data_IF_347096902602
#
_entry.id   IF_347096902602
#
_cell.length_a   1.000
_cell.length_b   1.000
_cell.length_c   1.000
_cell.angle_alpha   90.00
_cell.angle_beta   90.00
_cell.angle_gamma   90.00
#
_symmetry.space_group_name_H-M   'P 1'
#
loop_
_entity.id
_entity.type
_entity.pdbx_description
1 polymer ?
#
# COMPACT_ATOMS: atom_id res chain seq x y z
N UNK A 1 -6.55 44.33 -29.02
CA UNK A 1 -5.16 42.99 -28.53
C UNK A 1 -5.65 42.47 -27.25
N UNK A 2 -7.06 41.69 -26.98
CA UNK A 2 -6.76 41.58 -25.75
C UNK A 2 -6.38 39.97 -25.68
N UNK A 3 -5.07 39.94 -24.94
CA UNK A 3 -4.24 38.56 -24.93
C UNK A 3 -4.81 37.81 -23.53
N UNK A 4 -5.86 36.48 -23.89
CA UNK A 4 -6.36 35.92 -22.89
C UNK A 4 -5.15 34.96 -23.06
N UNK A 5 -5.12 35.39 -21.69
CA UNK A 5 -3.97 33.81 -20.99
C UNK A 5 -4.86 32.80 -20.40
N UNK A 6 -4.92 31.80 -21.37
CA UNK A 6 -5.27 30.50 -21.22
C UNK A 6 -3.95 30.34 -20.51
N UNK A 7 -4.30 30.18 -18.85
CA UNK A 7 -4.19 29.42 -17.90
C UNK A 7 -4.33 27.81 -18.43
N UNK A 8 -3.46 26.73 -19.08
CA UNK A 8 -3.74 25.44 -18.88
C UNK A 8 -3.40 25.39 -17.88
N UNK A 9 -4.40 24.42 -17.03
CA UNK A 9 -4.34 23.95 -15.60
C UNK A 9 -3.86 22.68 -16.68
N UNK A 10 -2.56 22.07 -16.35
CA UNK A 10 -2.21 20.98 -16.45
C UNK A 10 -2.78 19.99 -14.97
N UNK A 11 -3.91 19.50 -15.63
CA UNK A 11 -4.21 18.49 -14.90
C UNK A 11 -3.83 17.51 -14.93
N UNK A 12 -2.22 16.72 -13.83
CA UNK A 12 -1.11 16.19 -13.73
C UNK A 12 -1.97 14.99 -14.29
N UNK A 13 -1.84 14.55 -15.46
CA UNK A 13 -2.13 12.96 -15.89
C UNK A 13 -1.26 12.15 -14.70
N UNK A 14 -1.70 10.74 -14.88
CA UNK A 14 -1.23 10.05 -14.08
C UNK A 14 0.42 9.37 -15.64
N UNK A 15 1.20 9.12 -15.71
CA UNK A 15 1.97 8.35 -16.87
C UNK A 15 1.46 7.08 -16.84
N UNK A 16 1.66 7.35 -18.79
CA UNK A 16 0.21 6.28 -18.86
C UNK A 16 1.12 5.02 -18.40
N UNK A 17 2.57 4.32 -18.61
CA UNK A 17 3.27 3.52 -17.75
C UNK A 17 3.26 2.91 -16.05
N UNK A 18 2.78 4.05 -15.59
CA UNK A 18 2.04 4.01 -14.42
C UNK A 18 0.95 2.71 -14.57
N UNK A 19 -0.31 3.53 -15.65
CA UNK A 19 -1.47 2.74 -15.54
C UNK A 19 -1.54 1.46 -15.84
N UNK A 20 -0.19 1.54 -17.21
CA UNK A 20 -0.01 0.18 -17.95
C UNK A 20 0.20 -1.51 -16.73
N UNK A 21 1.52 -0.74 -15.82
CA UNK A 21 1.70 -1.44 -15.02
C UNK A 21 1.30 -2.07 -14.03
N UNK A 22 0.31 -1.28 -13.18
CA UNK A 22 -1.04 -1.44 -12.79
C UNK A 22 -1.83 -2.15 -12.73
N UNK A 23 -2.25 -2.04 -14.08
CA UNK A 23 -3.35 -3.08 -15.26
C UNK A 23 -2.31 -4.48 -15.54
N UNK A 24 -1.50 -4.05 -15.50
CA UNK A 24 -0.87 -5.76 -16.15
C UNK A 24 -0.80 -6.38 -14.96
N UNK A 25 -0.50 -6.50 -13.49
CA UNK A 25 -0.41 -6.05 -12.42
C UNK A 25 -2.15 -6.83 -11.90
N UNK A 26 -3.03 -6.83 -12.28
CA UNK A 26 -4.46 -6.58 -12.00
C UNK A 26 -4.73 -5.65 -10.71
N UNK A 27 -3.64 -4.83 -10.33
CA UNK A 27 -3.63 -4.16 -9.01
C UNK A 27 -4.83 -2.88 -9.11
N UNK A 28 -4.98 -2.52 -10.68
CA UNK A 28 -6.26 -1.63 -11.03
C UNK A 28 -6.85 -2.52 -12.39
N UNK A 29 -8.18 -2.52 -12.18
CA UNK A 29 -8.91 -3.07 -13.31
C UNK A 29 -8.91 -1.71 -14.67
N UNK A 30 -8.75 -2.73 -15.79
CA UNK A 30 -8.99 -1.54 -17.31
C UNK A 30 -10.15 -1.21 -16.75
N UNK A 31 -10.20 0.13 -16.98
CA UNK A 31 -11.52 1.24 -17.41
C UNK A 31 -11.03 2.71 -18.13
N UNK A 32 -11.91 2.94 -18.75
CA UNK A 32 -11.94 3.76 -19.72
C UNK A 32 -12.20 5.00 -18.84
N UNK A 33 -12.89 5.00 -17.86
CA UNK A 33 -12.77 5.74 -16.58
C UNK A 33 -11.90 5.87 -15.45
N UNK A 34 -10.90 5.72 -15.36
CA UNK A 34 -10.42 5.09 -13.84
C UNK A 34 -10.42 6.35 -12.32
N UNK A 35 -11.25 7.33 -12.74
CA UNK A 35 -11.88 8.21 -11.31
C UNK A 35 -10.36 8.76 -10.99
N UNK A 36 -9.75 9.24 -11.52
CA UNK A 36 -7.97 9.95 -10.99
C UNK A 36 -8.42 10.88 -9.87
N UNK A 37 -9.09 12.06 -10.13
CA UNK A 37 -9.42 12.95 -8.97
C UNK A 37 -10.32 12.77 -8.03
N UNK A 38 -11.35 11.30 -8.03
CA UNK A 38 -11.20 11.06 -6.88
C UNK A 38 -10.75 11.01 -5.57
N UNK A 39 -11.54 11.06 -4.45
CA UNK A 39 -10.68 10.51 -3.02
C UNK A 39 -10.91 9.10 -2.88
N UNK A 40 -9.62 8.20 -2.65
CA UNK A 40 -9.86 6.59 -3.01
C UNK A 40 -10.39 6.28 -1.17
N UNK A 41 -10.82 5.43 -1.30
CA UNK A 41 -11.42 4.31 -0.17
C UNK A 41 -10.03 3.99 0.59
N UNK A 42 -10.77 3.36 1.75
CA UNK A 42 -9.56 2.48 2.61
C UNK A 42 -10.15 0.83 2.01
N UNK A 43 -11.26 0.59 1.90
CA UNK A 43 -11.82 -0.34 0.96
C UNK A 43 -10.83 -0.68 0.09
N UNK A 44 -11.11 0.24 -1.22
CA UNK A 44 -10.00 0.51 -2.23
C UNK A 44 -8.56 0.23 -2.46
N UNK A 45 -8.13 0.70 -1.34
CA UNK A 45 -6.58 0.90 -1.32
C UNK A 45 -6.19 0.07 -0.60
N UNK A 46 -6.87 -0.98 0.17
CA UNK A 46 -6.86 -2.42 0.91
C UNK A 46 -6.42 -3.48 -0.11
N UNK A 47 -8.00 -3.45 -0.98
CA UNK A 47 -7.30 -4.36 -2.57
C UNK A 47 -6.48 -4.01 -3.39
N UNK A 48 -6.12 -2.86 -3.89
CA UNK A 48 -4.61 -2.36 -4.56
C UNK A 48 -3.84 -2.77 -3.83
N UNK A 49 -3.47 -2.84 -2.21
CA UNK A 49 -2.21 -3.29 -1.99
C UNK A 49 -1.92 -5.07 -1.40
N UNK A 50 -3.24 -5.25 -1.23
CA UNK A 50 -3.16 -6.93 -1.33
C UNK A 50 -2.86 -7.54 -2.33
N UNK A 51 -3.15 -7.04 -3.76
CA UNK A 51 -3.20 -7.81 -4.98
C UNK A 51 -1.71 -7.29 -5.21
N UNK A 52 -1.04 -6.15 -4.83
CA UNK A 52 0.57 -5.60 -5.56
C UNK A 52 1.34 -6.49 -4.41
N UNK A 53 1.04 -7.08 -3.28
CA UNK A 53 1.58 -8.00 -2.52
C UNK A 53 1.44 -9.60 -3.08
N UNK A 54 1.11 -9.88 -4.13
CA UNK A 54 0.40 -11.35 -4.23
C UNK A 54 -0.37 -11.98 -3.92
N UNK A 55 -1.30 -11.31 -3.14
CA UNK A 55 -2.76 -11.61 -3.33
C UNK A 55 -3.65 -11.19 -4.27
N UNK A 56 -3.64 -12.14 -5.33
CA UNK A 56 -4.44 -11.54 -6.24
C UNK A 56 -5.84 -12.74 -6.63
N UNK A 57 -5.07 -13.96 -6.12
CA UNK A 57 -6.17 -14.90 -5.89
C UNK A 57 -6.69 -15.25 -4.49
N UNK A 58 -7.68 -14.79 -4.47
CA UNK A 58 -8.81 -14.52 -2.29
C UNK A 58 -9.72 -15.85 -2.84
N UNK A 59 -9.92 -17.06 -3.67
CA UNK A 59 -10.83 -17.53 -3.68
C UNK A 59 -11.13 -18.57 -2.52
N UNK A 60 -9.73 -18.87 -2.06
CA UNK A 60 -9.09 -19.44 -0.85
C UNK A 60 -9.33 -19.08 0.66
N UNK A 61 -9.50 -17.55 0.84
CA UNK A 61 -9.42 -16.90 1.63
C UNK A 61 -11.28 -16.79 2.29
N UNK A 62 -11.07 -17.05 4.19
CA UNK A 62 -12.30 -17.17 3.79
C UNK A 62 -12.90 -15.85 4.40
N UNK A 63 -14.25 -16.09 5.01
CA UNK A 63 -14.55 -14.54 5.02
C UNK A 63 -15.33 -13.88 6.69
N UNK A 64 -15.12 -14.93 7.29
CA UNK A 64 -14.93 -14.26 8.76
C UNK A 64 -14.50 -13.04 9.18
N UNK A 65 -15.70 -12.37 9.98
CA UNK A 65 -15.71 -11.18 10.41
C UNK A 65 -14.12 -10.58 11.31
N UNK A 66 -13.49 -10.11 10.86
CA UNK A 66 -12.60 -9.54 11.87
C UNK A 66 -12.63 -7.80 12.69
N UNK A 67 -13.65 -6.85 11.77
CA UNK A 67 -13.95 -5.68 12.06
C UNK A 67 -15.18 -6.12 12.29
N UNK A 68 -15.69 -4.95 13.14
CA UNK A 68 -17.43 -5.15 13.47
C UNK A 68 -17.95 -4.45 11.77
N UNK A 69 -17.75 -3.43 11.26
CA UNK A 69 -18.04 -2.78 10.12
C UNK A 69 -17.76 -3.68 8.99
N UNK A 70 -17.29 -4.57 8.55
CA UNK A 70 -16.74 -5.54 7.86
C UNK A 70 -17.55 -6.77 7.57
N UNK A 71 -18.89 -6.89 7.38
CA UNK A 71 -19.24 -8.11 7.37
C UNK A 71 -18.92 -9.38 6.57
N UNK A 72 -19.48 -10.27 6.75
CA UNK A 72 -18.57 -11.22 5.52
C UNK A 72 -19.31 -11.59 4.33
N UNK A 73 -20.48 -10.66 3.97
CA UNK A 73 -21.02 -10.04 2.37
C UNK A 73 -20.36 -8.98 1.97
N UNK A 74 -19.13 -8.39 2.51
CA UNK A 74 -18.62 -7.17 2.12
C UNK A 74 -17.78 -7.69 0.82
N UNK A 75 -17.86 -7.26 0.20
CA UNK A 75 -16.81 -7.11 -1.26
C UNK A 75 -15.49 -7.22 -0.90
N UNK A 76 -15.23 -6.23 0.16
CA UNK A 76 -14.04 -6.24 0.72
C UNK A 76 -13.31 -7.22 1.42
N UNK A 77 -14.02 -8.23 1.67
CA UNK A 77 -13.85 -9.30 3.30
C UNK A 77 -12.92 -9.81 3.13
N UNK A 78 -12.63 -10.62 2.35
CA UNK A 78 -11.43 -11.09 1.95
C UNK A 78 -10.08 -10.76 1.70
N UNK A 79 -10.00 -8.94 1.31
CA UNK A 79 -8.17 -8.39 1.28
C UNK A 79 -8.45 -8.37 2.49
N UNK A 80 -9.41 -7.76 3.17
CA UNK A 80 -9.39 -6.86 4.53
C UNK A 80 -8.68 -8.36 5.74
N UNK A 81 -9.13 -9.55 5.15
CA UNK A 81 -8.66 -10.65 5.52
C UNK A 81 -7.16 -10.81 5.59
N UNK A 82 -7.18 -11.11 4.18
CA UNK A 82 -5.64 -11.38 3.88
C UNK A 82 -4.48 -10.23 4.59
N UNK A 83 -4.48 -8.62 4.51
CA UNK A 83 -4.22 -7.71 4.77
C UNK A 83 -4.07 -7.48 6.42
N UNK A 84 -4.92 -7.95 7.15
CA UNK A 84 -5.02 -8.30 8.15
C UNK A 84 -4.02 -9.23 8.62
N UNK A 85 -4.50 -11.16 8.03
CA UNK A 85 -3.43 -11.69 8.76
C UNK A 85 -1.61 -11.22 7.90
N UNK A 86 -1.72 -10.51 7.15
CA UNK A 86 0.09 -10.04 7.25
C UNK A 86 0.05 -9.08 7.37
N UNK A 87 -0.63 -9.03 8.46
CA UNK A 87 -0.17 -7.49 9.39
C UNK A 87 0.24 -6.19 8.84
N UNK A 88 -0.73 -5.90 7.75
CA UNK A 88 -0.61 -4.61 6.68
C UNK A 88 -0.94 -3.78 7.54
N UNK A 89 -2.30 -4.33 8.10
CA UNK A 89 -3.56 -3.71 8.72
C UNK A 89 -3.91 -3.92 9.86
N UNK A 90 -4.26 -2.98 11.07
CA UNK A 90 -4.76 -3.22 12.30
C UNK A 90 -5.86 -2.83 12.34
N UNK A 91 -6.60 -1.51 11.72
CA UNK A 91 -7.91 -1.72 11.97
C UNK A 91 -7.97 -0.21 13.37
N UNK A 92 -8.70 0.03 13.85
CA UNK A 92 -8.97 1.22 14.53
C UNK A 92 -9.01 1.00 16.10
N UNK A 93 -9.04 1.16 17.07
CA UNK A 93 -9.10 1.01 18.77
C UNK A 93 -10.60 0.72 18.61
N UNK A 94 -11.54 0.89 18.64
CA UNK A 94 -13.37 0.96 18.15
C UNK A 94 -13.43 -0.53 17.55
N UNK A 95 -12.30 -1.53 16.81
CA UNK A 95 -12.32 -2.41 16.41
C UNK A 95 -13.48 -2.29 15.10
N UNK A 96 -13.28 -1.24 14.35
CA UNK A 96 -13.44 -0.97 12.84
C UNK A 96 -12.74 -0.70 12.33
N UNK A 97 -12.98 -0.96 10.46
CA UNK A 97 -11.77 -0.98 9.72
C UNK A 97 -12.14 0.46 9.05
N UNK A 98 -13.41 0.78 8.86
CA UNK A 98 -14.08 2.13 8.06
C UNK A 98 -13.79 1.94 6.46
N UNK A 99 -14.45 1.00 5.59
CA UNK A 99 -14.28 0.53 4.80
C UNK A 99 -14.49 1.56 3.32
N UNK A 100 -15.30 2.39 4.19
CA UNK A 100 -15.86 3.66 2.83
C UNK A 100 -15.09 4.90 3.35
N UNK A 101 -14.78 4.95 4.29
CA UNK A 101 -14.04 6.51 4.56
C UNK A 101 -13.11 6.52 3.43
N UNK A 102 -12.80 7.73 2.98
CA UNK A 102 -11.14 8.61 2.33
C UNK A 102 -10.34 8.30 3.04
N UNK A 103 -9.03 7.53 2.79
CA UNK A 103 -8.11 7.66 3.43
C UNK A 103 -7.40 8.37 3.39
N UNK A 104 -6.08 9.09 4.28
CA UNK A 104 -5.26 9.77 4.44
C UNK A 104 -4.03 9.79 3.80
N UNK A 105 -2.78 10.49 3.65
CA UNK A 105 -2.03 10.22 2.80
C UNK A 105 -0.87 9.82 3.65
N UNK A 106 -1.06 9.95 5.54
CA UNK A 106 -0.31 9.23 6.18
C UNK A 106 -1.23 7.88 6.57
N UNK A 107 -2.05 7.50 6.79
CA UNK A 107 -2.75 6.11 6.63
C UNK A 107 -2.00 5.61 5.19
N UNK A 108 -2.31 5.85 4.38
CA UNK A 108 -1.87 5.56 3.09
C UNK A 108 -0.42 4.49 2.97
N UNK A 109 0.64 5.57 3.77
CA UNK A 109 1.90 5.77 3.88
C UNK A 109 2.25 4.74 4.71
N UNK A 110 1.30 4.61 6.06
CA UNK A 110 1.62 3.51 6.81
C UNK A 110 1.14 1.88 6.15
N UNK A 111 0.22 2.17 5.67
CA UNK A 111 -0.29 0.87 4.69
C UNK A 111 0.90 0.15 4.14
N UNK A 112 1.66 1.84 2.92
CA UNK A 112 2.49 0.54 2.33
C UNK A 112 3.89 0.39 2.88
N UNK A 113 4.44 1.22 3.93
CA UNK A 113 5.52 0.75 4.38
C UNK A 113 5.21 -0.87 5.08
N UNK A 114 3.85 -1.03 5.91
CA UNK A 114 4.04 -2.26 6.33
C UNK A 114 3.97 -3.58 5.62
N UNK A 115 3.01 -2.90 3.95
CA UNK A 115 3.00 -3.71 3.23
C UNK A 115 4.35 -4.61 2.94
N UNK A 116 5.36 -3.71 3.38
CA UNK A 116 7.19 -3.78 2.49
C UNK A 116 7.60 -4.20 3.78
N UNK A 117 7.02 -4.66 4.46
CA UNK A 117 7.46 -5.61 5.84
C UNK A 117 8.22 -4.32 6.94
N UNK A 118 8.15 -2.96 6.63
CA UNK A 118 8.63 -1.93 7.85
C UNK A 118 8.15 -1.89 9.09
N UNK A 119 7.09 -2.47 9.39
CA UNK A 119 6.16 -1.82 10.61
C UNK A 119 7.11 -2.04 11.97
N UNK A 120 7.72 -2.72 12.02
CA UNK A 120 8.23 -2.91 13.47
C UNK A 120 9.70 -1.56 13.27
N UNK A 121 10.29 -1.42 12.51
CA UNK A 121 11.37 -0.18 12.28
C UNK A 121 10.88 0.53 12.44
N UNK A 122 9.58 1.05 11.74
CA UNK A 122 9.02 2.16 11.95
C UNK A 122 7.96 2.59 13.27
N UNK A 123 7.87 1.43 13.61
CA UNK A 123 7.74 1.69 15.29
C UNK A 123 8.77 1.79 16.11
N UNK A 124 9.79 1.53 16.04
CA UNK A 124 10.93 1.49 17.00
C UNK A 124 11.71 3.17 16.48
N UNK A 125 11.21 3.76 15.43
CA UNK A 125 11.33 4.97 14.93
C UNK A 125 10.44 6.33 14.86
N UNK A 126 9.58 6.17 15.91
CA UNK A 126 8.37 7.06 16.66
C UNK A 126 7.17 6.57 16.57
N UNK A 127 6.76 5.72 15.65
CA UNK A 127 5.63 5.06 14.91
C UNK A 127 4.91 6.01 14.33
N UNK A 128 3.34 6.04 13.98
CA UNK A 128 2.32 6.79 13.19
C UNK A 128 3.06 7.64 14.22
N UNK A 129 2.67 8.99 12.58
CA UNK A 129 2.66 8.77 11.77
C UNK A 129 4.27 8.68 11.52
N UNK A 130 5.31 9.48 12.59
CA UNK A 130 6.20 9.64 12.21
C UNK A 130 7.98 8.72 11.96
N UNK A 131 7.51 7.43 12.50
CA UNK A 131 8.41 6.32 11.85
C UNK A 131 8.33 5.87 10.68
N UNK A 132 6.56 5.84 9.92
CA UNK A 132 6.48 5.22 8.63
C UNK A 132 6.95 6.58 7.53
N UNK A 133 6.85 7.65 8.10
CA UNK A 133 7.25 8.88 6.90
C UNK A 133 8.36 8.71 6.60
N UNK A 134 9.56 8.07 7.48
CA UNK A 134 10.69 7.99 7.57
C UNK A 134 10.99 6.73 6.20
N UNK A 135 10.22 6.01 6.22
CA UNK A 135 10.41 4.72 5.42
C UNK A 135 9.82 5.38 4.34
N UNK A 136 8.23 6.07 4.07
CA UNK A 136 8.34 6.07 3.09
C UNK A 136 8.91 7.46 2.19
N UNK A 137 9.47 7.92 2.96
CA UNK A 137 10.71 9.10 1.82
C UNK A 137 11.79 8.25 1.41
N UNK A 138 12.50 7.63 2.94
CA UNK A 138 13.20 6.63 2.36
C UNK A 138 13.57 5.59 1.04
N UNK A 139 12.22 5.28 0.57
CA UNK A 139 11.94 5.04 -0.50
C UNK A 139 10.89 5.39 -1.76
N UNK A 140 11.16 6.81 -1.71
CA UNK A 140 10.44 7.48 -2.43
C UNK A 140 9.32 7.24 -2.79
N UNK A 141 8.41 7.10 -1.98
CA UNK A 141 6.64 6.85 -1.79
C UNK A 141 5.88 7.56 -2.34
N UNK A 142 6.56 8.85 -1.76
CA UNK A 142 5.91 10.13 -2.29
C UNK A 142 6.21 10.78 -3.20
N UNK A 143 7.27 9.67 -4.05
CA UNK A 143 7.50 10.67 -5.83
C UNK A 143 6.43 10.88 -6.45
N UNK A 144 6.85 11.93 -7.66
CA UNK A 144 5.72 12.89 -8.19
C UNK A 144 4.44 12.64 -7.56
N UNK A 145 4.09 12.56 -6.01
CA UNK A 145 2.92 13.26 -5.53
C UNK A 145 2.91 14.37 -4.65
N UNK A 146 1.82 15.37 -5.47
CA UNK A 146 2.01 17.00 -4.84
C UNK A 146 1.27 17.14 -3.77
N UNK A 147 1.73 16.84 -2.35
CA UNK A 147 1.03 17.05 -1.01
C UNK A 147 1.74 18.25 -0.61
N UNK A 148 0.70 19.07 0.12
CA UNK A 148 1.99 19.92 1.73
C UNK A 148 0.94 19.27 2.99
N UNK A 149 -0.40 18.96 2.71
CA UNK A 149 -0.57 18.31 3.75
C UNK A 149 -1.07 16.67 3.86
N UNK A 150 0.10 16.17 4.92
CA UNK A 150 -0.25 14.73 4.93
C UNK A 150 -1.26 14.20 5.50
N UNK A 151 -2.48 14.78 6.07
CA UNK A 151 -3.59 14.65 6.42
C UNK A 151 -4.68 14.81 5.73
N UNK A 152 -4.60 15.28 4.94
CA UNK A 152 -5.47 15.23 3.18
C UNK A 152 -6.14 13.95 3.56
N UNK A 153 -7.04 14.06 2.38
CA UNK A 153 -7.23 12.50 1.50
C UNK A 153 -6.90 12.41 0.57
N UNK A 154 -6.55 11.35 0.28
CA UNK A 154 -5.50 10.60 -0.87
C UNK A 154 -6.89 10.97 -2.13
N UNK A 155 -6.34 11.19 -3.43
CA UNK A 155 -6.90 11.40 -4.57
C UNK A 155 -6.27 9.42 -4.82
N UNK A 156 -7.51 8.74 -5.84
CA UNK A 156 -6.92 7.70 -6.35
C UNK A 156 -5.94 7.91 -7.34
N UNK A 157 -5.46 8.89 -7.82
CA UNK A 157 -4.22 9.26 -8.92
C UNK A 157 -2.84 8.96 -7.77
N UNK A 158 -3.46 9.36 -7.01
CA UNK A 158 -2.00 9.80 -5.97
C UNK A 158 -1.88 8.20 -5.25
N UNK A 159 -3.06 7.52 -4.77
CA UNK A 159 -2.54 6.25 -4.67
C UNK A 159 -1.97 5.36 -5.14
N UNK A 160 -2.54 5.18 -6.61
CA UNK A 160 -1.54 4.69 -8.07
C UNK A 160 0.06 5.11 -7.84
N UNK A 161 0.02 6.01 -8.06
CA UNK A 161 1.21 6.63 -7.77
C UNK A 161 2.10 6.18 -6.90
N UNK A 162 1.80 6.50 -5.30
CA UNK A 162 2.27 5.70 -4.17
C UNK A 162 2.79 4.50 -4.46
N UNK A 163 1.42 3.40 -5.19
CA UNK A 163 1.53 1.92 -5.23
C UNK A 163 2.64 1.82 -5.79
N UNK A 164 2.67 2.79 -7.08
CA UNK A 164 3.40 1.82 -8.22
C UNK A 164 5.14 2.61 -7.72
N UNK A 165 5.58 3.64 -6.78
CA UNK A 165 6.73 3.83 -6.73
C UNK A 165 6.89 2.66 -5.41
N UNK A 166 6.30 2.06 -4.80
CA UNK A 166 6.30 1.06 -4.20
C UNK A 166 6.98 -0.23 -4.50
N UNK A 167 6.57 -0.37 -5.61
CA UNK A 167 6.86 -1.62 -5.91
C UNK A 167 8.50 -1.97 -6.85
N UNK A 168 9.06 -1.22 -6.85
CA UNK A 168 10.82 -1.15 -6.44
C UNK A 168 11.14 -1.27 -5.42
N UNK A 169 10.45 -0.90 -4.50
CA UNK A 169 11.26 -0.69 -2.83
C UNK A 169 11.43 -2.37 -2.52
N UNK A 170 12.89 -2.12 -1.98
CA UNK A 170 12.99 -3.42 -1.20
C UNK A 170 12.10 -4.11 -0.14
N UNK A 171 11.55 -5.47 -0.07
CA UNK A 171 10.64 -6.46 0.81
C UNK A 171 11.48 -6.70 1.41
N UNK A 172 11.01 -6.45 3.12
CA UNK A 172 11.92 -7.05 4.09
C UNK A 172 10.88 -8.09 4.85
N UNK A 173 11.64 -9.15 4.46
CA UNK A 173 10.71 -10.11 4.77
C UNK A 173 11.47 -10.95 6.34
N UNK A 174 10.19 -11.18 7.29
CA UNK A 174 10.59 -11.93 8.16
C UNK A 174 11.22 -13.48 8.05
N UNK A 175 11.67 -13.72 8.96
CA UNK A 175 12.65 -15.08 8.77
C UNK A 175 12.16 -16.14 9.84
N UNK A 176 12.52 -15.38 11.33
CA UNK A 176 12.50 -16.00 12.41
C UNK A 176 11.98 -15.72 13.39
N UNK A 177 11.66 -16.14 14.54
CA UNK A 177 11.51 -15.68 15.88
C UNK A 177 12.67 -15.77 16.59
N UNK A 178 13.64 -15.34 17.65
CA UNK A 178 14.80 -15.90 18.41
C UNK A 178 14.11 -15.60 19.90
N UNK A 179 14.17 -16.36 20.52
CA UNK A 179 13.72 -16.43 22.10
C UNK A 179 14.98 -16.16 22.90
N UNK A 180 15.27 -15.51 23.54
CA UNK A 180 16.44 -14.71 24.19
C UNK A 180 16.53 -15.70 25.84
N UNK A 181 17.34 -15.83 26.29
CA UNK A 181 17.83 -16.38 28.00
C UNK A 181 16.94 -15.67 28.61
N UNK A 182 17.32 -14.15 28.88
CA UNK A 182 16.26 -13.26 29.25
C UNK A 182 14.65 -13.64 29.37
N UNK A 183 13.96 -13.84 28.46
CA UNK A 183 12.56 -14.19 27.74
C UNK A 183 12.25 -13.17 27.08
N UNK A 184 12.64 -12.51 26.39
CA UNK A 184 12.68 -11.24 25.35
C UNK A 184 12.68 -12.18 24.25
N UNK A 185 12.16 -11.44 23.59
CA UNK A 185 11.71 -11.99 21.75
C UNK A 185 11.85 -11.35 20.63
N UNK A 186 13.22 -11.59 19.78
CA UNK A 186 13.76 -10.87 18.86
C UNK A 186 13.29 -11.62 17.70
N UNK A 187 12.82 -10.50 16.42
CA UNK A 187 12.44 -10.73 15.12
C UNK A 187 13.64 -10.60 14.46
N UNK A 188 13.86 -11.67 13.35
CA UNK A 188 14.73 -11.56 12.47
C UNK A 188 14.34 -11.19 10.99
N UNK A 189 14.72 -10.11 10.52
CA UNK A 189 14.18 -9.96 9.40
C UNK A 189 15.42 -9.96 8.10
N UNK A 190 15.17 -10.97 6.79
CA UNK A 190 16.10 -10.63 5.93
C UNK A 190 15.95 -9.93 4.86
N UNK A 191 16.88 -9.47 4.39
CA UNK A 191 16.77 -8.62 2.52
C UNK A 191 16.68 -10.52 1.95
N UNK A 192 15.46 -10.77 1.20
CA UNK A 192 15.45 -11.85 0.68
C UNK A 192 16.61 -11.58 -0.64
N UNK A 193 17.47 -12.25 -0.35
CA UNK A 193 18.92 -12.27 -1.02
C UNK A 193 19.03 -13.11 -2.03
N UNK A 194 18.40 -13.52 -3.05
CA UNK A 194 19.00 -14.53 -4.17
C UNK A 194 19.94 -14.62 -4.34
N UNK A 195 21.02 -15.74 -4.74
CA UNK A 195 21.94 -15.68 -5.06
C UNK A 195 22.87 -14.44 -5.56
N UNK A 196 22.63 -13.78 -5.38
CA UNK A 196 22.98 -12.55 -6.60
C UNK A 196 22.83 -11.23 -5.78
N UNK A 197 22.85 -10.93 -4.64
CA UNK A 197 22.56 -9.74 -3.67
C UNK A 197 21.61 -9.02 -4.77
N UNK A 198 20.59 -9.40 -5.46
CA UNK A 198 19.52 -8.41 -5.48
C UNK A 198 18.47 -8.64 -4.72
N UNK A 199 18.27 -7.28 -4.09
CA UNK A 199 17.05 -7.00 -3.21
C UNK A 199 15.75 -7.66 -3.87
N UNK A 200 14.78 -8.57 -3.09
CA UNK A 200 13.83 -8.99 -3.87
C UNK A 200 12.50 -7.64 -3.32
N UNK A 201 11.51 -7.12 -4.53
CA UNK A 201 10.51 -6.11 -4.71
C UNK A 201 9.30 -6.77 -4.84
N UNK A 202 8.16 -5.86 -4.56
CA UNK A 202 6.77 -6.58 -5.34
C UNK A 202 7.34 -6.77 -6.88
N UNK A 203 7.59 -5.47 -7.38
CA UNK A 203 7.83 -5.68 -8.90
C UNK A 203 8.28 -7.34 -9.58
N UNK A 204 9.45 -7.60 -8.94
CA UNK A 204 10.15 -8.75 -9.25
C UNK A 204 8.84 -9.59 -9.05
N UNK A 205 8.21 -10.10 -7.91
CA UNK A 205 7.63 -11.22 -7.60
C UNK A 205 5.99 -10.92 -8.85
N UNK A 206 5.46 -9.71 -8.91
CA UNK A 206 4.48 -10.05 -10.01
C UNK A 206 5.35 -9.62 -10.90
N UNK A 207 6.23 -9.23 -11.80
CA UNK A 207 6.97 -10.09 -12.89
C UNK A 207 6.79 -11.55 -13.32
N UNK A 208 7.74 -12.14 -12.13
CA UNK A 208 7.47 -13.60 -12.59
C UNK A 208 5.84 -14.27 -12.35
N UNK A 209 4.91 -13.68 -11.70
CA UNK A 209 3.58 -14.12 -11.96
C UNK A 209 2.83 -13.82 -13.26
N UNK A 210 3.34 -12.55 -13.48
CA UNK A 210 2.54 -12.30 -15.01
C UNK A 210 3.06 -12.29 -16.20
N UNK A 211 4.30 -13.14 -16.17
CA UNK A 211 4.75 -13.06 -17.47
C UNK A 211 4.46 -14.03 -18.68
#
# INVERSE_FOLDING_TARGET
MTLTNSLNAFASTLDDNVIEDLEKFHIVEKSDDLRLNDHITRAEVVKMVSVATGNYDIDHVGTDQIFSDVPPTHWVVKYVRTAWDSYIISGYEDNTFRPENNITYNELQKIIVSALGYTQYAEMQGGYPDGYLTYSEKYNIMNNVDTSDSNAYVTRKDAMQMIYNSLDAPLLVYMQTNYLEDGSITYVYEWRDGEHRQFESLRMRLDEEFS
#
